data_IF_318321360763
#
_entry.id   IF_318321360763
#
_cell.length_a   1.000
_cell.length_b   1.000
_cell.length_c   1.000
_cell.angle_alpha   90.00
_cell.angle_beta   90.00
_cell.angle_gamma   90.00
#
_symmetry.space_group_name_H-M   'P 1'
#
loop_
_entity.id
_entity.type
_entity.pdbx_description
1 polymer ?
#
# COMPACT_ATOMS: atom_id res chain seq x y z
N UNK A 1 -54.82 18.58 29.30
CA UNK A 1 -54.54 19.93 28.44
C UNK A 1 -53.19 20.45 28.32
N UNK A 2 -52.85 20.87 30.14
CA UNK A 2 -51.30 21.02 29.73
C UNK A 2 -50.44 19.82 30.00
N UNK A 3 -50.57 18.54 30.87
CA UNK A 3 -49.53 17.26 30.20
C UNK A 3 -49.31 16.91 28.84
N UNK A 4 -50.47 16.70 28.08
CA UNK A 4 -50.49 16.53 26.44
C UNK A 4 -49.39 17.59 25.31
N UNK A 5 -49.74 18.78 26.08
CA UNK A 5 -49.04 19.83 25.69
C UNK A 5 -47.52 19.94 25.65
N UNK A 6 -47.12 19.94 26.80
CA UNK A 6 -46.12 19.32 27.09
C UNK A 6 -45.08 18.24 26.55
N UNK A 7 -45.63 17.33 26.91
CA UNK A 7 -45.43 15.78 25.90
C UNK A 7 -45.14 16.31 24.21
N UNK A 8 -46.28 17.13 24.10
CA UNK A 8 -45.75 17.47 22.22
C UNK A 8 -44.51 18.13 22.12
N UNK A 9 -44.61 19.22 22.65
CA UNK A 9 -43.40 20.07 23.17
C UNK A 9 -42.14 19.52 23.39
N UNK A 10 -42.05 18.57 24.32
CA UNK A 10 -40.98 17.55 24.45
C UNK A 10 -40.20 16.74 23.25
N UNK A 11 -41.33 16.37 22.55
CA UNK A 11 -40.82 15.65 21.37
C UNK A 11 -40.68 16.16 20.24
N UNK A 12 -41.23 17.62 20.19
CA UNK A 12 -41.09 18.33 19.31
C UNK A 12 -39.23 18.69 19.21
N UNK A 13 -38.92 19.12 20.37
CA UNK A 13 -37.47 19.48 21.34
C UNK A 13 -36.54 18.28 20.92
N UNK A 14 -36.96 17.24 21.32
CA UNK A 14 -36.02 15.72 21.01
C UNK A 14 -35.71 16.05 19.52
N UNK A 15 -36.80 15.86 18.86
CA UNK A 15 -36.68 15.78 17.38
C UNK A 15 -35.72 16.41 16.80
N UNK A 16 -36.15 17.99 17.10
CA UNK A 16 -35.36 19.15 16.88
C UNK A 16 -34.17 19.08 17.21
N UNK A 17 -33.30 18.49 18.21
CA UNK A 17 -32.23 18.07 18.93
C UNK A 17 -31.48 16.85 18.22
N UNK A 18 -32.03 15.75 17.63
CA UNK A 18 -31.41 15.08 16.88
C UNK A 18 -31.32 15.27 15.32
N UNK A 19 -32.31 16.16 14.89
CA UNK A 19 -32.22 16.64 13.60
C UNK A 19 -30.92 17.27 13.27
N UNK A 20 -30.89 18.43 14.18
CA UNK A 20 -29.62 19.28 14.16
C UNK A 20 -28.11 18.46 14.55
N UNK A 21 -28.04 17.53 15.68
CA UNK A 21 -27.30 16.88 15.63
C UNK A 21 -26.81 16.01 14.03
N UNK A 22 -27.89 15.53 13.50
CA UNK A 22 -27.53 14.65 12.18
C UNK A 22 -26.87 15.88 11.21
N UNK A 23 -27.45 17.04 11.29
CA UNK A 23 -27.08 17.94 10.18
C UNK A 23 -26.09 18.20 9.97
N UNK A 24 -25.65 18.98 12.00
CA UNK A 24 -24.24 19.03 12.51
C UNK A 24 -23.19 17.71 11.71
N UNK A 25 -23.29 16.74 12.12
CA UNK A 25 -22.39 15.46 11.75
C UNK A 25 -22.21 15.70 10.32
N UNK A 26 -23.24 15.45 9.80
CA UNK A 26 -23.05 15.58 7.89
C UNK A 26 -22.84 16.62 7.24
N UNK A 27 -22.52 18.08 7.84
CA UNK A 27 -21.65 19.07 7.61
C UNK A 27 -20.24 18.96 7.63
N UNK A 28 -20.20 18.44 8.97
CA UNK A 28 -18.29 18.28 9.54
C UNK A 28 -18.14 16.80 8.85
N UNK A 29 -18.83 15.52 8.41
CA UNK A 29 -18.46 14.54 7.13
C UNK A 29 -18.34 15.25 5.68
N UNK A 30 -18.89 16.36 5.31
CA UNK A 30 -18.77 16.68 3.67
C UNK A 30 -17.36 17.33 4.34
N UNK A 31 -16.58 17.79 5.29
CA UNK A 31 -15.45 18.98 5.36
C UNK A 31 -14.79 17.68 5.35
N UNK A 32 -14.46 16.61 6.35
CA UNK A 32 -13.45 15.89 6.29
C UNK A 32 -13.74 15.15 4.90
N UNK A 33 -14.19 15.04 4.27
CA UNK A 33 -14.31 14.45 2.61
C UNK A 33 -13.79 15.52 1.79
N UNK A 34 -14.21 16.25 1.85
CA UNK A 34 -13.10 17.16 0.71
C UNK A 34 -11.92 17.67 1.09
N UNK A 35 -11.70 17.46 3.09
CA UNK A 35 -10.24 17.26 3.06
C UNK A 35 -9.40 16.24 2.62
N UNK A 36 -9.94 15.61 3.28
CA UNK A 36 -9.59 14.22 2.42
C UNK A 36 -8.85 14.07 0.62
N UNK A 37 -10.12 14.95 -0.04
CA UNK A 37 -10.03 15.42 -1.48
C UNK A 37 -8.53 16.32 -1.62
N UNK A 38 -8.53 17.26 -0.97
CA UNK A 38 -7.62 17.68 -0.82
C UNK A 38 -6.00 17.55 -0.84
N UNK A 39 -6.23 16.77 0.03
CA UNK A 39 -4.38 15.90 0.42
C UNK A 39 -4.29 14.92 -0.76
N UNK A 40 -5.31 14.29 -1.62
CA UNK A 40 -4.89 13.43 -2.67
C UNK A 40 -4.85 14.85 -3.79
N UNK A 41 -5.25 15.67 -4.11
CA UNK A 41 -5.23 16.95 -4.70
C UNK A 41 -3.28 17.30 -4.29
N UNK A 42 -3.14 17.39 -3.06
CA UNK A 42 -1.89 17.74 -2.62
C UNK A 42 -1.03 17.04 -3.02
N UNK A 43 -1.07 15.30 -3.15
CA UNK A 43 -0.01 13.90 -3.30
C UNK A 43 -0.10 14.31 -4.87
N UNK A 44 -0.96 14.63 -5.63
CA UNK A 44 -1.01 14.81 -7.38
C UNK A 44 0.44 15.83 -7.50
N UNK A 45 0.31 17.04 -6.65
CA UNK A 45 0.86 18.15 -6.99
C UNK A 45 2.73 18.01 -6.52
N UNK A 46 3.08 17.34 -5.61
CA UNK A 46 4.03 16.93 -5.01
C UNK A 46 4.75 16.15 -6.53
N UNK A 47 3.80 14.86 -6.49
CA UNK A 47 4.35 13.70 -7.60
C UNK A 47 4.57 14.54 -8.84
N UNK A 48 4.09 15.76 -9.60
CA UNK A 48 4.38 16.21 -10.29
C UNK A 48 5.37 17.32 -10.35
N UNK A 49 5.98 17.65 -9.30
CA UNK A 49 6.96 18.42 -9.16
C UNK A 49 8.14 17.57 -8.85
N UNK A 50 7.89 16.23 -8.32
CA UNK A 50 8.80 14.94 -8.56
C UNK A 50 9.59 15.12 -10.13
N UNK A 51 8.93 15.00 -11.12
CA UNK A 51 9.15 14.83 -12.43
C UNK A 51 9.55 16.05 -12.87
N UNK A 52 9.66 17.22 -12.63
CA UNK A 52 10.39 18.29 -13.10
C UNK A 52 11.84 18.83 -11.82
N UNK A 53 11.91 18.71 -10.65
CA UNK A 53 12.44 18.68 -9.93
C UNK A 53 14.13 18.37 -10.13
N UNK A 54 15.11 18.85 -10.42
CA UNK A 54 16.32 18.35 -9.89
C UNK A 54 17.43 18.97 -8.76
N UNK A 55 18.48 17.92 -8.90
CA UNK A 55 19.11 17.83 -7.36
C UNK A 55 20.09 19.57 -7.26
N UNK A 56 20.32 19.43 -8.95
CA UNK A 56 21.45 20.59 -9.29
C UNK A 56 20.54 21.71 -9.08
N UNK A 57 19.62 21.72 -8.95
CA UNK A 57 19.00 23.52 -9.19
C UNK A 57 17.93 23.36 -8.90
N UNK A 58 18.10 23.58 -7.45
CA UNK A 58 16.72 24.48 -6.56
C UNK A 58 16.36 25.82 -6.82
N UNK A 59 14.99 25.39 -7.39
CA UNK A 59 14.35 26.61 -7.50
C UNK A 59 14.01 27.90 -6.38
N UNK A 60 14.40 29.33 -6.74
CA UNK A 60 14.70 30.13 -5.23
C UNK A 60 12.85 30.65 -5.14
N UNK A 61 12.08 30.11 -5.87
CA UNK A 61 10.83 30.09 -5.47
C UNK A 61 10.10 29.12 -4.87
N UNK A 62 10.53 27.91 -4.47
CA UNK A 62 10.20 26.76 -3.62
C UNK A 62 10.85 26.90 -2.60
N UNK A 63 9.55 26.34 -1.58
CA UNK A 63 10.23 26.64 -0.51
C UNK A 63 11.07 24.85 -0.24
N UNK A 64 11.59 25.26 0.92
CA UNK A 64 12.77 24.00 1.29
C UNK A 64 12.07 22.97 1.37
N UNK A 65 11.05 22.67 2.41
CA UNK A 65 10.53 21.53 2.50
C UNK A 65 9.51 20.93 1.19
N UNK A 66 9.11 21.86 0.54
CA UNK A 66 8.18 20.87 -0.64
C UNK A 66 9.36 20.72 -1.81
N UNK A 67 10.63 21.35 -1.92
CA UNK A 67 11.82 21.19 -2.73
C UNK A 67 12.06 19.61 -1.77
N UNK A 68 12.44 19.26 -0.48
CA UNK A 68 13.36 18.02 0.09
C UNK A 68 11.85 17.23 -0.68
N UNK A 69 10.28 17.60 -0.50
CA UNK A 69 9.42 16.24 -0.21
C UNK A 69 9.50 15.77 -2.24
N UNK A 70 9.77 17.16 -3.09
CA UNK A 70 9.63 16.85 -4.51
C UNK A 70 10.71 15.70 -4.80
N UNK A 71 12.00 16.20 -4.59
CA UNK A 71 13.33 15.49 -4.50
C UNK A 71 13.50 14.32 -4.21
N UNK A 72 12.60 14.15 -2.61
CA UNK A 72 12.88 12.29 -2.35
C UNK A 72 11.81 11.31 -2.69
N UNK A 73 10.54 12.44 -3.58
CA UNK A 73 9.56 10.92 -4.25
C UNK A 73 10.83 10.72 -6.08
N UNK A 74 11.16 11.97 -6.10
CA UNK A 74 11.81 11.54 -7.39
C UNK A 74 12.73 10.62 -7.09
N UNK A 75 13.53 10.08 -6.01
CA UNK A 75 14.32 9.33 -5.68
C UNK A 75 13.52 8.20 -5.38
N UNK A 76 12.65 8.03 -5.31
CA UNK A 76 11.41 6.89 -5.00
C UNK A 76 11.19 6.58 -3.75
N UNK A 77 11.37 7.61 -2.52
CA UNK A 77 11.53 7.64 -1.23
C UNK A 77 9.62 7.94 -1.12
N UNK A 78 9.29 7.22 -0.32
CA UNK A 78 7.67 7.40 0.30
C UNK A 78 7.79 8.58 1.14
N UNK A 79 6.62 9.36 0.88
CA UNK A 79 6.63 9.85 1.91
C UNK A 79 5.44 10.15 2.91
N UNK A 80 5.49 10.25 4.05
CA UNK A 80 4.41 9.56 5.25
C UNK A 80 4.26 10.99 6.12
N UNK A 81 2.78 10.82 6.48
CA UNK A 81 2.43 11.47 7.70
C UNK A 81 2.43 13.56 7.37
N UNK A 82 2.52 13.68 6.32
CA UNK A 82 2.15 14.74 5.57
C UNK A 82 1.08 15.85 6.06
N UNK A 83 1.11 16.68 7.16
CA UNK A 83 -0.22 17.21 7.37
C UNK A 83 -0.05 18.99 7.34
N UNK A 84 -1.00 19.19 6.56
CA UNK A 84 -1.23 20.59 6.08
C UNK A 84 -2.81 21.17 7.02
N UNK A 85 -3.06 22.31 7.06
CA UNK A 85 -4.02 23.08 7.73
C UNK A 85 -4.75 23.25 6.20
N UNK A 86 -6.31 23.69 6.35
CA UNK A 86 -7.19 23.99 5.22
C UNK A 86 -8.21 24.43 5.59
N UNK A 87 -8.76 25.89 6.20
CA UNK A 87 -9.80 26.33 6.60
C UNK A 87 -9.99 26.20 8.37
N UNK A 88 -11.28 25.41 8.42
CA UNK A 88 -11.25 24.72 9.83
C UNK A 88 -11.16 23.02 10.23
N UNK A 89 -10.00 22.87 9.31
CA UNK A 89 -9.82 21.33 9.71
C UNK A 89 -8.33 20.94 8.84
N UNK A 90 -7.60 19.91 8.62
CA UNK A 90 -6.49 19.74 8.27
C UNK A 90 -7.07 18.53 7.52
N UNK A 91 -5.47 18.06 6.51
CA UNK A 91 -5.53 16.64 6.16
C UNK A 91 -4.20 16.17 6.49
N UNK A 92 -3.77 14.59 6.37
CA UNK A 92 -3.02 14.25 6.61
C UNK A 92 -2.57 13.32 5.37
N UNK A 93 -1.46 12.98 4.70
CA UNK A 93 -1.63 12.23 3.25
C UNK A 93 0.17 11.55 3.55
N UNK A 94 -0.36 10.08 3.25
CA UNK A 94 1.59 9.28 2.79
C UNK A 94 1.35 9.05 1.02
N UNK A 95 2.11 9.24 0.49
CA UNK A 95 2.61 9.22 -0.93
C UNK A 95 3.81 8.31 -0.98
N UNK A 96 3.45 7.02 -1.17
CA UNK A 96 3.86 5.75 -1.27
C UNK A 96 4.52 4.89 -2.73
N UNK A 97 5.11 4.95 -3.24
CA UNK A 97 5.40 4.02 -4.48
C UNK A 97 5.42 2.38 -3.95
N UNK A 98 4.69 2.18 -4.96
CA UNK A 98 3.66 0.58 -5.27
C UNK A 98 4.86 -0.33 -5.10
N UNK A 99 5.86 0.22 -5.88
CA UNK A 99 7.21 -0.70 -5.57
C UNK A 99 8.07 -1.20 -4.68
N UNK A 100 7.44 -0.39 -3.46
CA UNK A 100 7.47 -0.92 -1.86
C UNK A 100 7.62 -2.32 -1.74
N UNK A 101 6.77 -2.72 -2.38
CA UNK A 101 6.09 -4.18 -1.99
C UNK A 101 6.41 -4.87 -3.53
N UNK A 102 5.76 -6.19 -3.61
CA UNK A 102 6.05 -7.53 -4.50
C UNK A 102 4.97 -7.29 -5.35
N UNK A 103 5.15 -7.52 -6.73
CA UNK A 103 4.05 -7.22 -7.45
C UNK A 103 3.50 -9.02 -7.91
N UNK A 104 2.76 -9.24 -7.12
CA UNK A 104 2.25 -10.98 -7.45
C UNK A 104 1.87 -11.47 -8.35
N UNK A 105 1.69 -10.53 -9.66
CA UNK A 105 1.56 -11.22 -10.73
C UNK A 105 3.14 -11.50 -11.35
N UNK A 106 4.37 -11.03 -10.88
CA UNK A 106 5.44 -10.89 -11.10
C UNK A 106 6.96 -11.78 -10.43
N UNK A 107 5.66 -12.72 -9.19
CA UNK A 107 6.33 -13.42 -8.57
C UNK A 107 6.78 -14.46 -9.52
N UNK A 108 7.78 -15.18 -9.49
CA UNK A 108 8.73 -16.31 -9.62
C UNK A 108 7.99 -17.53 -8.48
N UNK A 109 8.25 -18.67 -8.71
CA UNK A 109 7.98 -19.76 -7.70
C UNK A 109 9.17 -20.50 -6.81
N UNK A 110 10.06 -19.45 -6.94
CA UNK A 110 11.03 -19.08 -5.69
C UNK A 110 10.96 -17.83 -5.10
N UNK A 111 10.20 -16.87 -5.59
CA UNK A 111 9.81 -15.47 -5.10
C UNK A 111 8.34 -15.99 -4.13
N UNK A 112 7.62 -16.68 -4.37
CA UNK A 112 6.50 -17.36 -3.80
C UNK A 112 6.83 -17.61 -2.51
N UNK A 113 7.94 -18.74 -2.83
CA UNK A 113 8.54 -19.36 -1.30
C UNK A 113 8.97 -18.72 -0.64
N UNK A 114 9.79 -17.73 -0.95
CA UNK A 114 10.32 -16.82 0.10
C UNK A 114 9.15 -16.30 0.80
N UNK A 115 8.71 -15.40 -0.09
CA UNK A 115 7.54 -14.68 0.92
C UNK A 115 6.39 -15.60 1.85
N UNK A 116 6.18 -16.98 1.47
CA UNK A 116 5.77 -17.52 2.47
C UNK A 116 6.84 -18.49 3.38
N UNK A 117 7.69 -18.47 3.19
CA UNK A 117 8.53 -18.41 3.94
C UNK A 117 8.61 -17.67 5.28
N UNK A 118 8.96 -16.67 4.87
CA UNK A 118 8.71 -14.88 5.79
C UNK A 118 7.35 -14.85 6.34
N UNK A 119 6.32 -15.79 5.79
CA UNK A 119 5.20 -15.31 6.43
C UNK A 119 4.74 -16.62 7.26
N UNK A 120 6.08 -17.49 7.77
CA UNK A 120 5.74 -18.20 8.73
C UNK A 120 4.84 -20.14 7.96
N UNK A 121 4.97 -19.63 6.89
CA UNK A 121 4.11 -21.29 5.90
C UNK A 121 5.26 -22.31 6.00
N UNK A 122 5.11 -23.74 6.05
CA UNK A 122 5.70 -24.50 6.45
C UNK A 122 5.86 -24.86 4.85
N UNK A 123 7.05 -25.52 4.46
CA UNK A 123 7.61 -26.32 3.14
C UNK A 123 7.14 -27.00 2.46
N UNK A 124 6.34 -27.81 3.62
CA UNK A 124 5.15 -29.09 2.41
C UNK A 124 3.89 -28.19 2.55
N UNK A 125 3.77 -27.40 2.97
CA UNK A 125 2.49 -26.50 2.55
C UNK A 125 2.58 -25.61 0.83
N UNK A 126 3.79 -25.05 0.99
CA UNK A 126 4.35 -23.42 -0.06
C UNK A 126 3.75 -24.54 -1.59
N UNK A 127 4.21 -25.34 -1.88
CA UNK A 127 4.01 -26.29 -3.40
C UNK A 127 3.00 -26.28 -3.44
N UNK A 128 1.64 -26.54 -2.68
CA UNK A 128 0.42 -26.88 -3.23
C UNK A 128 -0.34 -25.05 -3.17
N UNK A 129 -0.31 -24.13 -2.22
CA UNK A 129 -0.75 -22.81 -2.29
C UNK A 129 -0.08 -22.10 -3.78
N UNK A 130 1.23 -22.31 -4.21
CA UNK A 130 1.86 -22.00 -5.54
C UNK A 130 0.95 -22.73 -6.93
N UNK A 131 1.13 -24.19 -6.78
CA UNK A 131 0.21 -24.24 -7.89
C UNK A 131 -1.16 -24.55 -7.82
N UNK A 132 -1.88 -23.55 -6.68
CA UNK A 132 -3.23 -23.15 -6.85
C UNK A 132 -3.36 -21.90 -7.23
N UNK A 133 -2.58 -21.03 -7.05
CA UNK A 133 -2.69 -19.29 -7.71
C UNK A 133 -2.01 -19.52 -9.24
N UNK A 134 -1.20 -20.54 -9.81
CA UNK A 134 -0.66 -20.88 -10.58
C UNK A 134 -2.03 -20.79 -11.64
N UNK A 135 -2.71 -22.25 -11.36
CA UNK A 135 -4.09 -22.64 -11.86
C UNK A 135 -4.95 -21.23 -12.10
N UNK A 136 -5.20 -20.50 -11.27
CA UNK A 136 -6.14 -19.24 -10.84
C UNK A 136 -5.46 -18.15 -11.51
N UNK A 137 -4.56 -18.69 -12.07
CA UNK A 137 -3.96 -17.21 -13.32
C UNK A 137 -3.15 -17.68 -14.47
N UNK A 138 -3.34 -18.96 -15.13
CA UNK A 138 -3.00 -19.00 -16.27
C UNK A 138 -4.62 -19.43 -17.46
N UNK A 139 -3.98 -19.49 -18.27
CA UNK A 139 -5.32 -18.95 -19.41
C UNK A 139 -6.38 -20.36 -19.62
N UNK A 140 -5.52 -21.71 -19.09
CA UNK A 140 -5.99 -23.15 -19.46
C UNK A 140 -6.63 -23.51 -18.57
N UNK A 141 -7.33 -24.79 -18.47
CA UNK A 141 -8.37 -25.49 -17.07
C UNK A 141 -7.41 -26.81 -16.84
N UNK A 142 -6.18 -26.99 -17.05
CA UNK A 142 -5.32 -28.03 -16.94
C UNK A 142 -4.87 -28.04 -15.74
N UNK A 143 -5.14 -28.13 -14.34
CA UNK A 143 -4.98 -28.07 -12.93
C UNK A 143 -3.29 -29.16 -13.05
N UNK A 144 -2.67 -28.35 -12.10
CA UNK A 144 -1.50 -28.94 -11.92
C UNK A 144 -1.29 -29.96 -10.45
N UNK A 145 -0.57 -31.04 -10.61
CA UNK A 145 -0.88 -32.28 -9.26
C UNK A 145 -1.05 -31.79 -7.89
N UNK A 146 -0.65 -30.27 -7.68
CA UNK A 146 -1.17 -29.66 -6.17
C UNK A 146 -2.06 -28.70 -6.52
N UNK A 147 -2.02 -28.48 -7.71
CA UNK A 147 -3.47 -27.40 -8.23
C UNK A 147 -4.69 -27.15 -8.00
N UNK A 148 -5.64 -26.65 -8.35
CA UNK A 148 -6.89 -26.60 -8.60
C UNK A 148 -7.43 -25.53 -9.70
N UNK A 149 -8.37 -25.85 -10.50
CA UNK A 149 -9.10 -25.53 -11.54
C UNK A 149 -10.57 -25.29 -11.40
N UNK A 150 -11.47 -24.50 -12.36
CA UNK A 150 -12.76 -24.47 -11.49
C UNK A 150 -13.67 -26.04 -11.44
N UNK A 151 -13.28 -27.15 -12.00
CA UNK A 151 -13.98 -28.03 -11.38
C UNK A 151 -13.45 -28.68 -9.98
N UNK A 152 -12.19 -28.34 -9.31
CA UNK A 152 -12.46 -28.73 -7.94
C UNK A 152 -13.56 -28.23 -7.42
N UNK A 153 -13.78 -29.35 -6.08
CA UNK A 153 -14.88 -29.12 -4.83
C UNK A 153 -15.13 -28.11 -4.24
N UNK A 154 -13.34 -27.25 -4.17
CA UNK A 154 -13.73 -26.15 -3.51
C UNK A 154 -14.45 -25.11 -4.49
N UNK A 155 -13.93 -25.15 -5.75
CA UNK A 155 -14.65 -23.98 -6.12
C UNK A 155 -16.03 -24.16 -6.95
N UNK A 156 -16.51 -25.32 -7.07
CA UNK A 156 -17.94 -26.10 -7.34
C UNK A 156 -18.72 -25.54 -6.46
N UNK A 157 -18.37 -25.92 -5.24
CA UNK A 157 -19.14 -25.81 -3.44
C UNK A 157 -19.44 -24.29 -3.31
N UNK A 158 -18.30 -23.03 -3.79
CA UNK A 158 -18.83 -21.25 -3.64
C UNK A 158 -19.42 -20.62 -4.78
N UNK A 159 -19.37 -21.95 -6.01
CA UNK A 159 -20.20 -21.51 -6.89
C UNK A 159 -19.66 -20.50 -7.60
N UNK A 160 -18.33 -20.32 -7.85
CA UNK A 160 -17.69 -19.08 -8.83
C UNK A 160 -16.22 -20.22 -9.36
N UNK A 161 -15.89 -19.91 -10.58
CA UNK A 161 -14.74 -20.12 -11.49
C UNK A 161 -13.27 -19.89 -11.29
N UNK A 162 -12.22 -20.15 -11.55
CA UNK A 162 -10.61 -20.17 -11.80
C UNK A 162 -11.35 -18.59 -12.69
N UNK A 163 -10.01 -18.13 -12.59
CA UNK A 163 -10.10 -16.56 -13.17
C UNK A 163 -9.76 -16.15 -14.73
N UNK A 164 -8.37 -17.53 -14.63
CA UNK A 164 -7.31 -17.76 -15.80
C UNK A 164 -7.04 -16.36 -15.87
N UNK A 165 -7.04 -15.61 -15.63
CA UNK A 165 -6.33 -14.30 -16.02
C UNK A 165 -5.27 -13.69 -14.38
N UNK A 166 -4.39 -12.43 -14.83
CA UNK A 166 -3.80 -12.03 -13.50
C UNK A 166 -4.85 -11.26 -12.86
N UNK A 167 -3.80 -11.56 -11.00
CA UNK A 167 -4.87 -10.99 -9.95
C UNK A 167 -5.16 -9.49 -10.73
N UNK A 168 -6.29 -8.65 -10.07
CA UNK A 168 -6.58 -7.18 -10.05
C UNK A 168 -6.60 -6.50 -9.02
N UNK A 169 -6.54 -7.43 -7.83
CA UNK A 169 -6.20 -6.83 -6.61
C UNK A 169 -5.64 -8.12 -5.13
N UNK A 170 -4.95 -7.40 -4.37
CA UNK A 170 -4.63 -8.21 -3.75
C UNK A 170 -5.44 -9.35 -2.75
N UNK A 171 -6.82 -8.58 -2.25
CA UNK A 171 -7.70 -9.28 -1.77
C UNK A 171 -8.52 -10.78 -2.42
N UNK A 172 -7.75 -10.56 -3.86
CA UNK A 172 -8.73 -11.71 -5.00
C UNK A 172 -7.98 -13.21 -4.61
N UNK A 173 -6.55 -13.09 -3.68
CA UNK A 173 -6.08 -14.15 -3.32
C UNK A 173 -6.88 -15.00 -2.03
N UNK A 174 -7.83 -14.50 -1.77
CA UNK A 174 -8.97 -14.78 -0.98
C UNK A 174 -9.58 -15.79 -1.41
N UNK A 175 -10.06 -15.64 -2.76
CA UNK A 175 -10.87 -16.98 -4.20
C UNK A 175 -9.99 -18.05 -3.94
N UNK A 176 -8.88 -17.87 -4.16
CA UNK A 176 -7.63 -19.21 -4.15
C UNK A 176 -7.93 -20.44 -3.00
N UNK A 177 -7.83 -21.11 -3.92
CA UNK A 177 -7.97 -22.35 -2.62
C UNK A 177 -6.26 -22.51 -1.54
N UNK A 178 -6.59 -22.11 -0.69
CA UNK A 178 -5.22 -22.63 0.42
C UNK A 178 -5.21 -20.99 0.71
N UNK A 179 -5.45 -19.68 0.55
CA UNK A 179 -5.21 -18.59 0.58
C UNK A 179 -6.31 -18.17 1.71
N UNK A 180 -5.89 -18.14 3.18
CA UNK A 180 -7.02 -18.06 4.22
C UNK A 180 -6.67 -16.70 4.77
N UNK A 181 -7.74 -15.94 5.07
CA UNK A 181 -7.63 -15.01 6.00
C UNK A 181 -6.33 -14.66 7.01
N UNK A 182 -5.86 -15.38 7.58
CA UNK A 182 -4.53 -15.57 8.24
C UNK A 182 -2.90 -15.61 7.72
N UNK A 183 -3.23 -16.20 6.54
CA UNK A 183 -2.50 -16.05 5.53
C UNK A 183 -2.11 -13.91 4.95
N UNK A 184 -3.29 -13.75 4.90
CA UNK A 184 -3.45 -12.33 3.57
C UNK A 184 -3.00 -11.39 4.91
N UNK A 185 -3.90 -11.27 6.22
CA UNK A 185 -3.54 -10.30 7.07
C UNK A 185 -3.44 -10.72 8.74
N UNK A 186 -2.43 -11.90 8.44
CA UNK A 186 -1.75 -12.21 9.86
C UNK A 186 -2.85 -13.09 10.63
N UNK A 187 -2.03 -14.03 11.74
CA UNK A 187 -3.23 -14.51 12.68
C UNK A 187 -2.89 -15.44 12.91
N UNK A 188 -3.37 -16.80 13.93
CA UNK A 188 -3.04 -17.82 14.20
C UNK A 188 -2.72 -18.70 13.15
N UNK A 189 -1.59 -19.20 13.63
CA UNK A 189 -1.55 -20.52 12.23
C UNK A 189 -2.21 -21.46 11.75
N UNK A 190 -3.27 -22.15 10.62
CA UNK A 190 -3.19 -23.12 10.31
C UNK A 190 -2.70 -24.50 10.52
N UNK A 191 -1.14 -24.03 10.33
CA UNK A 191 -0.20 -25.06 10.19
C UNK A 191 0.51 -25.44 11.54
N UNK A 192 0.67 -25.08 12.15
CA UNK A 192 1.55 -24.94 13.49
C UNK A 192 0.93 -24.21 14.65
N UNK A 193 0.65 -25.20 15.48
CA UNK A 193 0.21 -24.96 16.95
C UNK A 193 0.47 -24.48 17.64
N UNK A 194 -0.16 -22.93 18.10
CA UNK A 194 0.75 -21.73 19.07
C UNK A 194 1.65 -20.67 18.67
N UNK A 195 1.29 -21.13 17.12
CA UNK A 195 2.58 -19.93 16.39
C UNK A 195 1.44 -18.97 15.49
N UNK A 196 1.77 -17.83 14.74
CA UNK A 196 1.13 -16.61 14.13
C UNK A 196 1.71 -16.90 12.85
N UNK A 197 0.96 -16.82 11.76
CA UNK A 197 0.99 -16.03 9.94
C UNK A 197 1.40 -14.27 10.86
N UNK A 198 2.17 -13.98 9.74
CA UNK A 198 2.53 -12.44 9.71
C UNK A 198 1.70 -11.94 8.74
N UNK A 199 1.20 -12.44 7.78
CA UNK A 199 0.22 -11.84 6.91
C UNK A 199 0.69 -11.08 5.90
N UNK A 200 0.64 -11.70 4.47
CA UNK A 200 1.28 -11.06 3.47
C UNK A 200 0.65 -9.92 2.43
N UNK A 201 -1.10 -9.65 2.97
CA UNK A 201 -1.43 -8.80 1.68
C UNK A 201 -0.70 -7.18 1.98
N UNK A 202 0.01 -6.86 3.30
CA UNK A 202 0.62 -5.87 3.10
C UNK A 202 2.48 -5.52 2.42
N UNK A 203 2.26 -6.70 2.17
CA UNK A 203 4.17 -7.08 1.43
C UNK A 203 3.46 -7.14 0.11
N UNK A 204 2.34 -7.09 -0.58
CA UNK A 204 2.18 -7.30 -1.84
C UNK A 204 1.16 -6.13 -2.64
N UNK A 205 1.23 -6.39 -4.15
CA UNK A 205 0.55 -5.19 -5.10
C UNK A 205 0.57 -5.65 -6.39
N UNK A 206 -0.36 -5.40 -6.97
CA UNK A 206 -0.57 -5.70 -8.33
C UNK A 206 0.06 -4.71 -9.40
N UNK A 207 0.70 -3.58 -8.93
CA UNK A 207 1.13 -2.25 -9.70
C UNK A 207 2.86 -2.65 -9.50
N UNK A 208 3.23 -2.02 -10.76
CA UNK A 208 4.49 -2.33 -10.99
C UNK A 208 5.30 -3.23 -12.23
N UNK A 209 6.47 -2.91 -12.58
CA UNK A 209 7.01 -4.73 -13.04
C UNK A 209 7.80 -5.51 -12.81
N UNK A 210 7.73 -5.42 -11.25
CA UNK A 210 8.09 -6.69 -10.17
C UNK A 210 9.58 -6.53 -9.34
N UNK A 211 10.33 -5.44 -9.68
CA UNK A 211 10.97 -4.59 -9.10
C UNK A 211 10.96 -4.11 -7.69
N UNK A 212 11.52 -3.93 -6.71
CA UNK A 212 11.28 -3.74 -5.26
C UNK A 212 11.96 -2.62 -5.06
N UNK A 213 11.17 -1.28 -5.07
CA UNK A 213 12.11 -0.18 -4.81
C UNK A 213 12.57 0.13 -3.11
N UNK A 214 13.89 -0.38 -2.75
CA UNK A 214 14.42 -0.30 -1.73
C UNK A 214 14.37 0.90 -0.91
N UNK A 215 14.39 2.14 -1.55
CA UNK A 215 14.02 3.40 -0.70
C UNK A 215 12.74 3.25 -0.24
N UNK A 216 11.76 2.42 -0.85
CA UNK A 216 10.19 3.11 0.03
C UNK A 216 10.08 1.31 0.76
N UNK A 217 10.79 0.37 0.57
CA UNK A 217 10.34 -0.93 0.92
C UNK A 217 10.27 -1.24 2.07
N UNK A 218 9.42 -2.08 2.74
CA UNK A 218 9.57 -2.31 4.27
C UNK A 218 10.36 -3.73 4.80
N UNK A 219 10.50 -3.88 5.83
CA UNK A 219 11.62 -4.62 6.07
C UNK A 219 11.64 -6.00 5.76
N UNK A 220 9.96 -6.12 6.02
CA UNK A 220 9.32 -7.50 5.39
C UNK A 220 9.50 -7.74 4.06
N UNK A 221 9.42 -7.15 3.39
CA UNK A 221 9.31 -7.00 2.16
C UNK A 221 10.50 -7.10 1.47
N UNK A 222 11.61 -6.40 2.01
CA UNK A 222 13.56 -6.33 1.69
C UNK A 222 13.73 -8.26 2.23
N UNK A 223 13.24 -8.40 3.45
CA UNK A 223 13.40 -9.94 3.46
C UNK A 223 12.98 -11.30 2.50
N UNK A 224 11.94 -10.79 2.01
CA UNK A 224 11.33 -11.58 1.01
C UNK A 224 12.33 -11.84 -0.87
N UNK A 225 13.29 -10.40 -0.94
CA UNK A 225 14.34 -10.44 -1.89
C UNK A 225 15.41 -11.73 -2.06
N UNK A 226 15.34 -12.44 -2.91
CA UNK A 226 16.26 -13.63 -2.72
C UNK A 226 17.70 -13.56 -3.20
N UNK A 227 18.00 -13.49 -1.92
CA UNK A 227 19.69 -12.88 -2.09
C UNK A 227 20.07 -11.82 -0.91
N UNK A 228 19.26 -11.09 -0.67
CA UNK A 228 19.61 -10.30 0.80
C UNK A 228 19.48 -11.15 2.20
N UNK A 229 20.14 -11.17 2.87
CA UNK A 229 20.03 -11.25 4.13
C UNK A 229 20.20 -10.55 5.44
N UNK A 230 19.74 -11.06 6.65
CA UNK A 230 19.06 -9.79 7.60
C UNK A 230 20.16 -8.39 7.71
N UNK A 231 21.53 -8.70 7.51
CA UNK A 231 22.72 -8.00 7.49
C UNK A 231 22.42 -6.70 6.69
N UNK A 232 21.78 -7.32 5.36
CA UNK A 232 21.96 -6.84 4.04
C UNK A 232 20.32 -5.44 4.42
N UNK A 233 19.39 -6.51 4.65
CA UNK A 233 18.62 -5.45 5.00
C UNK A 233 18.49 -4.25 6.34
N UNK A 234 19.29 -4.47 7.37
CA UNK A 234 19.57 -3.57 8.02
C UNK A 234 20.54 -2.43 7.94
N UNK A 235 21.86 -2.94 6.75
CA UNK A 235 22.39 -1.90 6.18
C UNK A 235 21.40 -1.10 5.10
N UNK A 236 20.47 -1.15 4.81
CA UNK A 236 19.44 -1.11 3.59
C UNK A 236 18.86 0.26 4.29
N UNK A 237 18.18 -0.38 4.96
CA UNK A 237 17.28 0.62 6.04
C UNK A 237 18.01 1.73 6.54
N UNK A 238 19.70 1.28 6.71
CA UNK A 238 20.30 2.18 7.27
C UNK A 238 20.93 3.39 6.33
N UNK A 239 21.03 3.05 5.52
CA UNK A 239 22.17 3.72 4.56
C UNK A 239 20.71 4.65 3.68
N UNK A 240 19.84 4.28 3.62
CA UNK A 240 18.54 4.84 2.85
C UNK A 240 18.46 6.40 3.75
N UNK A 241 18.93 6.05 5.26
CA UNK A 241 18.95 7.29 5.50
C UNK A 241 19.91 8.80 5.54
N UNK A 242 20.23 8.35 4.67
CA UNK A 242 21.42 9.33 4.36
C UNK A 242 22.43 9.23 5.18
N UNK A 243 23.62 10.20 5.42
CA UNK A 243 24.78 10.34 5.91
C UNK A 243 24.40 11.17 7.50
N UNK A 244 23.24 11.70 7.59
CA UNK A 244 22.59 12.19 8.64
C UNK A 244 22.01 11.23 9.49
N UNK A 245 21.02 10.27 8.86
CA UNK A 245 20.68 9.34 9.97
C UNK A 245 18.61 9.92 10.15
N UNK A 246 18.60 10.71 9.75
CA UNK A 246 16.95 12.02 10.15
C UNK A 246 16.32 11.56 9.20
N UNK A 247 15.18 10.68 8.86
CA UNK A 247 14.21 10.55 8.24
C UNK A 247 13.63 12.32 7.12
N UNK A 248 13.48 12.19 6.22
CA UNK A 248 12.36 12.64 5.34
C UNK A 248 13.68 14.20 4.74
N UNK A 249 14.91 13.90 5.04
CA UNK A 249 16.04 14.82 4.89
C UNK A 249 16.65 14.84 3.24
N UNK A 250 17.15 15.98 2.92
CA UNK A 250 18.08 16.22 1.41
C UNK A 250 19.10 14.87 1.22
N UNK A 251 19.41 14.08 1.61
CA UNK A 251 20.29 13.32 1.65
C UNK A 251 19.85 11.49 1.84
N UNK A 252 18.27 12.07 2.12
CA UNK A 252 17.38 10.52 2.20
C UNK A 252 17.65 9.33 0.81
N UNK A 253 17.53 8.32 0.38
CA UNK A 253 17.41 7.27 -0.42
C UNK A 253 18.51 7.15 -1.13
N UNK A 254 18.84 6.28 -1.84
CA UNK A 254 20.18 5.73 -2.51
C UNK A 254 19.35 6.19 -3.76
N UNK A 255 20.93 6.76 -4.96
CA UNK A 255 19.99 7.42 -6.10
C UNK A 255 19.85 6.92 -6.90
N UNK A 256 20.58 5.53 -7.34
CA UNK A 256 20.86 4.18 -8.25
C UNK A 256 21.01 2.84 -7.42
N UNK A 257 20.78 1.63 -8.44
CA UNK A 257 20.81 0.42 -8.00
C UNK A 257 22.69 0.26 -7.70
N UNK A 258 23.49 0.87 -8.73
CA UNK A 258 24.76 0.63 -8.45
C UNK A 258 25.62 1.48 -6.95
N UNK A 259 24.49 2.45 -6.51
CA UNK A 259 24.88 3.34 -5.32
C UNK A 259 25.04 1.53 -3.98
N UNK A 260 23.32 1.07 -4.10
CA UNK A 260 23.19 0.11 -3.40
C UNK A 260 24.05 -0.65 -3.60
N UNK A 261 24.23 -1.25 -4.47
CA UNK A 261 25.21 -2.66 -4.29
C UNK A 261 26.47 -2.31 -3.97
N UNK A 262 27.34 -1.20 -4.09
CA UNK A 262 28.30 -0.72 -4.01
C UNK A 262 28.73 -0.67 -2.39
N UNK A 263 27.66 0.42 -1.76
CA UNK A 263 27.50 0.43 -0.28
C UNK A 263 27.68 -0.56 0.55
N UNK A 264 27.04 -1.86 0.19
CA UNK A 264 26.24 -3.20 0.84
C UNK A 264 27.71 -4.15 0.69
N UNK A 265 28.24 -4.03 -0.70
CA UNK A 265 29.39 -4.83 -0.89
C UNK A 265 29.03 -5.86 -2.04
N UNK A 266 27.47 -6.41 -2.22
CA UNK A 266 26.76 -7.20 -2.60
C UNK A 266 26.85 -7.15 -4.17
N UNK A 267 27.52 -8.80 -4.73
CA UNK A 267 27.97 -8.83 -5.89
C UNK A 267 26.69 -9.53 -6.55
N UNK A 268 26.36 -9.98 -6.06
CA UNK A 268 24.99 -10.94 -6.49
C UNK A 268 23.93 -10.25 -7.66
N UNK A 269 24.08 -10.90 -8.94
CA UNK A 269 23.21 -10.28 -10.38
C UNK A 269 21.57 -10.50 -9.89
N UNK A 270 21.60 -11.70 -8.84
CA UNK A 270 20.06 -11.87 -8.98
C UNK A 270 19.83 -10.48 -7.71
N UNK A 271 20.14 -9.81 -7.12
CA UNK A 271 19.24 -9.11 -6.28
C UNK A 271 19.09 -7.74 -7.41
N UNK A 272 20.23 -7.28 -7.97
CA UNK A 272 20.54 -6.28 -9.00
C UNK A 272 18.75 -6.68 -9.94
N UNK A 273 18.64 -7.68 -10.91
CA UNK A 273 17.60 -7.54 -11.38
C UNK A 273 16.47 -8.08 -10.48
N UNK A 274 16.22 -7.61 -9.03
CA UNK A 274 14.92 -7.84 -8.26
C UNK A 274 15.02 -6.28 -7.85
N UNK A 275 16.13 -5.59 -7.89
CA UNK A 275 15.44 -4.29 -7.37
C UNK A 275 15.85 -2.61 -7.98
N UNK A 276 15.18 -1.50 -7.52
CA UNK A 276 14.58 -0.30 -8.25
C UNK A 276 15.18 0.80 -6.65
N UNK A 277 15.25 1.85 -7.28
CA UNK A 277 15.50 2.86 -6.32
C UNK A 277 14.54 3.49 -6.76
N UNK A 278 14.39 4.58 -8.27
CA UNK A 278 13.37 5.49 -8.34
C UNK A 278 12.16 5.44 -9.13
N UNK A 279 11.70 4.20 -9.25
CA UNK A 279 10.78 3.82 -9.47
C UNK A 279 9.24 4.16 -8.82
N UNK A 280 8.69 5.53 -9.55
CA UNK A 280 7.49 5.65 -8.98
C UNK A 280 6.38 6.24 -9.94
N UNK A 281 5.84 5.27 -10.77
CA UNK A 281 4.75 5.32 -12.02
C UNK A 281 3.57 5.02 -10.82
N UNK A 282 3.53 4.08 -10.19
CA UNK A 282 2.45 3.46 -9.57
C UNK A 282 2.39 4.16 -7.82
N UNK A 283 1.84 4.65 -7.66
CA UNK A 283 1.98 5.26 -5.88
C UNK A 283 0.40 5.19 -5.26
N UNK A 284 0.60 4.67 -4.21
CA UNK A 284 -0.19 4.68 -3.34
C UNK A 284 -0.62 6.32 -2.49
N UNK A 285 -1.24 6.39 -2.61
CA UNK A 285 -1.75 7.91 -1.80
C UNK A 285 -2.96 7.56 -0.65
N UNK A 286 -2.79 7.26 0.53
CA UNK A 286 -3.28 7.16 1.93
C UNK A 286 -3.83 8.75 2.41
N UNK A 287 -4.81 9.10 2.03
CA UNK A 287 -4.96 11.17 2.35
C UNK A 287 -6.52 11.02 3.83
N UNK A 288 -6.07 11.45 4.47
CA UNK A 288 -7.00 11.69 5.66
C UNK A 288 -7.28 13.18 6.24
N UNK A 289 -8.59 13.03 5.92
CA UNK A 289 -9.31 14.53 6.24
C UNK A 289 -10.03 14.77 7.34
N UNK A 290 -9.65 15.57 8.65
CA UNK A 290 -10.13 16.27 9.95
C UNK A 290 -10.84 16.78 9.59
N UNK A 291 -11.93 17.04 10.41
CA UNK A 291 -12.71 18.60 11.31
C UNK A 291 -13.79 18.03 12.26
N UNK A 292 -13.54 18.95 13.46
CA UNK A 292 -14.05 19.06 14.16
C UNK A 292 -14.40 17.11 14.88
N UNK A 293 -13.19 16.46 15.14
CA UNK A 293 -13.37 15.06 15.55
C UNK A 293 -13.81 14.04 14.68
N UNK A 294 -14.06 14.53 13.31
CA UNK A 294 -14.84 13.78 12.34
C UNK A 294 -13.98 13.89 10.95
N UNK A 295 -13.44 12.12 11.05
CA UNK A 295 -12.17 11.56 9.71
C UNK A 295 -12.85 11.59 8.43
N UNK A 296 -12.31 11.22 7.54
CA UNK A 296 -12.77 10.34 6.24
C UNK A 296 -11.51 10.43 5.47
N UNK A 297 -11.19 9.10 5.31
CA UNK A 297 -10.58 8.44 4.35
C UNK A 297 -10.45 8.35 3.21
N UNK A 298 -9.45 8.31 2.24
CA UNK A 298 -9.22 8.08 0.75
C UNK A 298 -7.98 7.00 0.59
N UNK A 299 -8.11 6.20 -0.16
CA UNK A 299 -7.15 5.25 -0.45
C UNK A 299 -7.57 5.19 -2.32
N UNK A 300 -6.08 5.36 -2.64
CA UNK A 300 -6.11 5.55 -4.38
C UNK A 300 -4.63 5.09 -4.37
N UNK A 301 -4.50 4.49 -5.89
CA UNK A 301 -3.56 4.72 -6.22
C UNK A 301 -3.25 5.05 -8.06
N UNK A 302 -2.62 5.92 -8.12
CA UNK A 302 -2.51 6.82 -9.26
C UNK A 302 -1.17 6.16 -9.44
N UNK A 303 -1.47 6.66 -11.50
CA UNK A 303 -0.39 6.41 -12.14
C UNK A 303 -0.14 7.90 -12.89
N UNK A 304 1.39 8.30 -12.45
CA UNK A 304 2.35 9.09 -12.52
C UNK A 304 2.66 8.65 -14.27
N UNK A 305 3.00 9.92 -14.90
CA UNK A 305 4.03 10.55 -15.77
C UNK A 305 4.21 11.56 -16.14
N UNK A 306 5.21 11.89 -16.86
CA UNK A 306 5.56 13.49 -17.23
C UNK A 306 4.64 13.84 -17.44
N UNK A 307 3.39 13.36 -18.33
CA UNK A 307 2.19 13.73 -18.89
C UNK A 307 1.21 14.19 -18.12
N UNK A 308 1.01 13.80 -16.75
CA UNK A 308 0.03 13.68 -16.06
C UNK A 308 0.21 12.50 -14.79
N UNK A 309 -0.83 12.63 -13.70
CA UNK A 309 -1.42 11.89 -12.90
C UNK A 309 -2.61 11.38 -12.82
N UNK A 310 -2.69 10.10 -13.61
CA UNK A 310 -3.91 9.51 -13.59
C UNK A 310 -4.64 8.89 -11.98
N UNK A 311 -5.68 8.60 -11.66
CA UNK A 311 -6.31 7.64 -10.80
C UNK A 311 -6.50 5.88 -11.26
N UNK A 312 -6.37 5.19 -10.82
CA UNK A 312 -6.18 3.72 -11.16
C UNK A 312 -7.10 3.00 -10.68
N UNK A 313 -6.97 3.50 -8.98
CA UNK A 313 -8.04 2.99 -7.68
C UNK A 313 -8.25 3.73 -6.57
N UNK A 314 -9.52 3.95 -6.84
CA UNK A 314 -10.17 4.47 -5.52
C UNK A 314 -11.37 4.28 -4.48
N UNK A 315 -10.84 4.57 -3.45
CA UNK A 315 -11.45 3.52 -1.98
C UNK A 315 -11.85 5.00 -1.46
N UNK A 316 -13.13 5.67 -1.06
CA UNK A 316 -13.07 6.16 0.09
C UNK A 316 -13.93 5.56 1.10
N UNK A 317 -13.38 5.94 2.77
CA UNK A 317 -13.89 5.50 3.72
C UNK A 317 -14.48 6.49 5.23
N UNK A 318 -15.61 6.50 5.33
CA UNK A 318 -15.50 7.01 6.91
C UNK A 318 -14.90 6.65 7.85
N UNK A 319 -14.17 7.30 8.87
CA UNK A 319 -13.22 6.58 9.44
C UNK A 319 -14.16 7.12 10.98
N UNK A 320 -13.83 6.18 11.96
CA UNK A 320 -15.04 6.68 13.72
C UNK A 320 -14.36 7.39 13.83
#
# INVERSE_FOLDING_TARGET
>A
MLLILSLLIGGFAFDMHIEAGITSFYRKRLRSQYLAIAGVEYAKLVLAQSYEVKEEFQDEDMEEDEYIRALNLSRGVGLSGIGEELGEGRFTVDILPEQGRRNINSLSDDDWKEVLDQAGVPQDKQDELIACFRDWVDEDDAHLLLGAESDDPYYTSRGYECKNAPVDTVDELMLIKGFTHNLLYGGPSEYVEGENLTGIASWLTVWGDGKVNVNTATREVLLTIIGLEDFDVDDILRERLGPDGEPGTKDDGFKNVDEVLSKLGISDERVRNQITTEERKYVRVISIGESYGVRSGIWCVLQADQSGVTPLFWREEAMP
#
